data_IF_114669747421
#
_entry.id   IF_114669747421
#
_cell.length_a   1.000
_cell.length_b   1.000
_cell.length_c   1.000
_cell.angle_alpha   90.00
_cell.angle_beta   90.00
_cell.angle_gamma   90.00
#
_symmetry.space_group_name_H-M   'P 1'
#
loop_
_entity.id
_entity.type
_entity.pdbx_description
1 polymer ?
#
# COMPACT_ATOMS: atom_id res chain seq x y z
N UNK A 1 -28.75 51.36 12.30
CA UNK A 1 -27.40 51.03 12.57
C UNK A 1 -27.57 49.14 13.25
N UNK A 2 -27.95 49.30 14.21
CA UNK A 2 -27.92 47.88 14.72
C UNK A 2 -28.36 46.52 13.77
N UNK A 3 -29.35 46.85 12.73
CA UNK A 3 -29.63 46.01 11.52
C UNK A 3 -28.08 45.53 11.05
N UNK A 4 -27.87 46.20 10.45
CA UNK A 4 -26.17 45.92 9.80
C UNK A 4 -25.34 44.77 10.07
N UNK A 5 -25.76 45.65 12.04
CA UNK A 5 -24.25 45.07 12.71
C UNK A 5 -24.83 43.37 13.27
N UNK A 6 -26.40 43.25 13.04
CA UNK A 6 -26.75 41.89 13.28
C UNK A 6 -26.81 40.94 12.17
N UNK A 7 -26.86 41.25 11.05
CA UNK A 7 -26.63 40.68 9.52
C UNK A 7 -25.34 40.33 9.33
N UNK A 8 -24.65 40.93 9.47
CA UNK A 8 -22.89 41.07 9.62
C UNK A 8 -22.31 39.78 10.44
N UNK A 9 -22.88 40.03 12.13
CA UNK A 9 -22.72 38.76 12.83
C UNK A 9 -23.42 37.61 12.61
N UNK A 10 -24.63 37.83 12.02
CA UNK A 10 -25.09 36.34 11.34
C UNK A 10 -24.31 35.68 9.91
N UNK A 11 -24.05 36.38 9.31
CA UNK A 11 -22.80 36.11 8.29
C UNK A 11 -22.16 35.73 9.15
N UNK A 12 -21.03 35.99 9.60
CA UNK A 12 -19.72 36.01 10.62
C UNK A 12 -19.63 33.90 10.94
N UNK A 13 -20.93 34.08 11.54
CA UNK A 13 -21.21 32.37 12.12
C UNK A 13 -21.42 31.58 10.84
N UNK A 14 -22.15 32.26 9.89
CA UNK A 14 -22.43 31.00 8.81
C UNK A 14 -20.94 30.66 7.81
N UNK A 15 -20.52 31.48 7.89
CA UNK A 15 -19.25 31.52 7.28
C UNK A 15 -18.01 31.02 7.87
N UNK A 16 -18.37 30.92 9.07
CA UNK A 16 -17.56 29.72 9.69
C UNK A 16 -18.08 28.30 9.71
N UNK A 17 -18.83 28.33 9.86
CA UNK A 17 -20.05 27.02 9.84
C UNK A 17 -19.37 26.29 8.44
N UNK A 18 -19.64 27.41 7.08
CA UNK A 18 -19.09 26.52 5.51
C UNK A 18 -17.75 26.31 5.86
N UNK A 19 -16.73 27.06 6.78
CA UNK A 19 -15.66 26.67 6.48
C UNK A 19 -15.05 25.45 6.99
N UNK A 20 -15.51 24.96 8.18
CA UNK A 20 -15.64 23.55 8.91
C UNK A 20 -16.36 23.32 8.16
N UNK A 21 -16.80 22.42 7.05
CA UNK A 21 -17.46 21.81 6.44
C UNK A 21 -16.87 21.44 5.52
N UNK A 22 -16.23 22.15 4.65
CA UNK A 22 -14.95 22.33 3.64
C UNK A 22 -13.67 21.60 4.40
N UNK A 23 -13.37 22.07 5.13
CA UNK A 23 -12.17 21.40 5.85
C UNK A 23 -12.61 19.69 6.31
N UNK A 24 -13.49 19.48 6.77
CA UNK A 24 -13.93 18.17 7.07
C UNK A 24 -14.00 17.38 5.51
N UNK A 25 -15.24 18.08 4.80
CA UNK A 25 -15.13 17.30 3.29
C UNK A 25 -13.41 17.40 2.71
N UNK A 26 -12.96 17.64 2.76
CA UNK A 26 -11.56 17.68 2.05
C UNK A 26 -10.68 16.31 3.01
N UNK A 27 -10.45 15.97 4.24
CA UNK A 27 -10.41 14.67 4.57
C UNK A 27 -10.71 13.82 4.46
N UNK A 28 -12.48 13.71 4.53
CA UNK A 28 -13.21 12.38 3.75
C UNK A 28 -12.36 12.24 2.45
N UNK A 29 -12.50 13.33 1.28
CA UNK A 29 -12.14 13.04 0.18
C UNK A 29 -10.56 12.52 0.02
N UNK A 30 -9.46 13.12 0.62
CA UNK A 30 -8.24 12.62 1.30
C UNK A 30 -7.82 11.46 1.43
N UNK A 31 -8.77 10.58 2.31
CA UNK A 31 -9.16 9.40 2.81
C UNK A 31 -9.89 8.04 1.82
N UNK A 32 -10.54 8.83 0.95
CA UNK A 32 -11.30 8.19 -0.04
C UNK A 32 -10.28 8.12 -1.09
N UNK A 33 -9.54 9.02 -1.90
CA UNK A 33 -8.33 8.56 -2.51
C UNK A 33 -7.34 7.76 -2.22
N UNK A 34 -6.80 7.73 -0.83
CA UNK A 34 -6.07 6.96 -0.32
C UNK A 34 -6.92 5.10 -0.64
N UNK A 35 -7.56 5.13 -0.21
CA UNK A 35 -8.31 4.04 -0.32
C UNK A 35 -8.87 3.22 -1.99
N UNK A 36 -8.95 4.18 -3.08
CA UNK A 36 -9.50 4.06 -3.80
C UNK A 36 -8.08 3.68 -4.59
N UNK A 37 -6.73 4.66 -4.84
CA UNK A 37 -5.78 4.29 -4.89
C UNK A 37 -4.61 3.14 -4.54
N UNK A 38 -5.15 2.69 -3.37
CA UNK A 38 -4.84 1.02 -2.47
C UNK A 38 -5.67 -0.24 -3.23
N UNK A 39 -6.52 0.14 -3.59
CA UNK A 39 -7.65 -0.95 -4.15
C UNK A 39 -7.21 -1.25 -5.60
N UNK A 40 -6.73 0.12 -6.40
CA UNK A 40 -5.98 -0.33 -7.51
C UNK A 40 -5.06 -0.52 -7.91
N UNK A 41 -3.66 -0.39 -7.13
CA UNK A 41 -2.32 -0.95 -6.52
C UNK A 41 -2.41 -2.71 -6.20
N UNK A 42 -3.59 -2.90 -5.16
CA UNK A 42 -3.58 -4.06 -4.94
C UNK A 42 -3.91 -4.94 -6.14
N UNK A 43 -4.98 -4.73 -6.76
CA UNK A 43 -5.89 -5.43 -8.05
C UNK A 43 -4.31 -5.45 -9.10
N UNK A 44 -3.43 -4.61 -9.39
CA UNK A 44 -2.67 -4.53 -10.43
C UNK A 44 -1.40 -5.13 -9.44
N UNK A 45 -1.15 -5.73 -8.87
CA UNK A 45 -0.38 -6.55 -7.88
C UNK A 45 -0.73 -8.02 -8.23
N UNK A 46 -1.59 -8.65 -7.64
CA UNK A 46 -2.08 -9.45 -8.26
C UNK A 46 -2.38 -9.80 -9.53
N UNK A 47 -2.67 -9.05 -10.33
CA UNK A 47 -2.84 -9.25 -12.04
C UNK A 47 -1.40 -9.64 -12.54
N UNK A 48 -0.14 -9.06 -11.72
CA UNK A 48 1.73 -8.95 -12.08
C UNK A 48 1.94 -10.63 -10.91
N UNK A 49 1.12 -11.12 -10.06
CA UNK A 49 2.01 -12.40 -9.50
C UNK A 49 1.04 -13.54 -10.39
N UNK A 50 -0.20 -13.39 -11.03
CA UNK A 50 -0.40 -14.40 -12.06
C UNK A 50 0.43 -13.74 -13.28
N UNK A 51 0.72 -13.04 -13.99
CA UNK A 51 1.60 -13.10 -15.07
C UNK A 51 2.09 -13.20 -14.78
N UNK A 52 3.29 -13.39 -13.36
CA UNK A 52 4.74 -14.02 -12.97
C UNK A 52 4.59 -15.29 -12.57
N UNK A 53 3.05 -16.03 -12.91
CA UNK A 53 3.25 -17.41 -12.12
C UNK A 53 3.62 -18.62 -13.33
N UNK A 54 4.64 -19.21 -12.58
CA UNK A 54 5.27 -20.51 -13.36
C UNK A 54 4.71 -21.79 -12.66
N UNK A 55 5.20 -23.17 -13.02
CA UNK A 55 5.05 -24.23 -12.79
C UNK A 55 5.69 -24.59 -12.01
N UNK A 56 5.18 -25.49 -10.48
CA UNK A 56 6.04 -25.12 -9.52
C UNK A 56 7.05 -26.60 -10.19
N UNK A 57 8.33 -26.37 -9.51
CA UNK A 57 9.52 -27.88 -9.74
C UNK A 57 8.99 -28.94 -8.58
N UNK A 58 8.27 -28.86 -7.71
CA UNK A 58 7.57 -29.92 -6.74
C UNK A 58 6.50 -30.14 -6.63
N UNK A 59 5.34 -29.41 -7.65
CA UNK A 59 3.93 -29.69 -7.71
C UNK A 59 3.42 -29.69 -8.70
N UNK A 60 1.81 -30.12 -8.80
CA UNK A 60 1.24 -29.96 -10.05
C UNK A 60 0.43 -28.54 -9.84
N UNK A 61 1.11 -27.83 -10.07
CA UNK A 61 0.31 -26.29 -10.04
C UNK A 61 0.30 -24.68 -10.45
N UNK A 62 0.33 -23.65 -10.41
CA UNK A 62 0.94 -22.24 -10.82
C UNK A 62 1.36 -21.73 -9.26
N UNK A 63 2.87 -21.39 -9.63
CA UNK A 63 3.35 -20.84 -8.08
C UNK A 63 4.08 -19.85 -8.55
N UNK A 64 4.27 -18.30 -7.46
CA UNK A 64 4.97 -17.42 -7.74
C UNK A 64 6.90 -17.72 -7.50
N UNK A 65 7.82 -17.10 -7.75
CA UNK A 65 9.14 -17.34 -6.84
C UNK A 65 8.80 -17.14 -5.55
N UNK A 66 9.59 -17.33 -4.63
CA UNK A 66 9.37 -17.37 -2.98
C UNK A 66 10.04 -15.97 -2.78
N UNK A 67 10.55 -15.61 -3.81
CA UNK A 67 11.40 -13.72 -3.80
C UNK A 67 9.65 -13.14 -3.60
N UNK A 68 8.82 -13.32 -3.83
CA UNK A 68 7.74 -11.91 -3.38
C UNK A 68 7.53 -12.32 -2.07
N UNK A 69 7.59 -13.42 -1.57
CA UNK A 69 7.72 -13.38 -0.25
C UNK A 69 8.37 -12.57 0.79
N UNK A 70 9.51 -12.38 0.18
CA UNK A 70 10.85 -11.45 1.14
C UNK A 70 9.84 -10.26 1.58
N UNK A 71 9.91 -9.54 2.66
CA UNK A 71 9.25 -8.09 3.04
C UNK A 71 10.26 -7.49 2.30
N UNK A 72 11.60 -7.34 2.41
CA UNK A 72 12.58 -6.44 2.04
C UNK A 72 12.78 -5.70 0.91
N UNK A 73 11.95 -6.22 -0.34
CA UNK A 73 11.93 -6.37 -1.73
C UNK A 73 10.99 -4.91 -1.56
N UNK A 74 10.47 -4.83 -0.70
CA UNK A 74 9.09 -4.12 -0.86
C UNK A 74 9.25 -2.88 0.55
N UNK A 75 8.78 -1.94 0.21
CA UNK A 75 8.77 -0.28 0.98
C UNK A 75 9.88 -0.08 0.79
N UNK A 76 10.78 -0.07 -0.31
CA UNK A 76 12.70 -0.06 -0.27
C UNK A 76 13.38 -0.41 0.55
N UNK A 77 13.26 -1.04 1.49
CA UNK A 77 13.41 -1.32 2.88
C UNK A 77 14.83 -2.09 3.01
N UNK A 78 15.62 -2.95 2.03
CA UNK A 78 16.43 -3.29 1.05
C UNK A 78 17.13 -2.08 0.65
N UNK A 79 16.74 -1.03 0.47
CA UNK A 79 17.55 0.23 -0.11
C UNK A 79 17.77 1.60 0.87
N UNK A 80 19.32 2.24 0.87
CA UNK A 80 19.35 3.12 2.07
C UNK A 80 20.04 4.22 0.97
N UNK A 81 20.74 5.64 1.74
CA UNK A 81 20.12 6.52 1.53
C UNK A 81 19.12 7.60 0.98
N UNK A 82 17.77 7.60 1.78
CA UNK A 82 16.84 8.44 1.83
C UNK A 82 16.58 8.90 3.39
N UNK A 83 17.69 9.91 4.03
CA UNK A 83 17.76 10.82 5.02
C UNK A 83 16.11 11.30 5.49
N UNK A 84 15.46 10.73 5.84
CA UNK A 84 13.95 10.91 5.94
C UNK A 84 13.40 12.12 4.40
N UNK A 85 14.01 11.68 3.44
CA UNK A 85 13.51 12.52 2.44
C UNK A 85 11.93 11.57 1.75
N UNK A 86 11.81 12.00 0.65
CA UNK A 86 10.20 11.29 0.05
C UNK A 86 10.68 9.94 -0.60
N UNK A 87 10.25 8.54 -0.08
CA UNK A 87 10.62 7.64 -0.89
C UNK A 87 11.19 7.67 -2.44
N UNK A 88 9.98 8.17 -3.53
CA UNK A 88 9.64 8.20 -4.16
C UNK A 88 10.68 8.99 -5.37
N UNK A 89 10.82 10.72 -4.52
CA UNK A 89 12.49 11.17 -4.73
C UNK A 89 13.40 10.05 -4.72
N UNK A 90 13.67 9.83 -3.76
CA UNK A 90 14.73 8.75 -3.51
C UNK A 90 15.60 7.85 -4.72
N UNK A 91 14.26 6.96 -4.57
CA UNK A 91 13.96 5.89 -5.32
C UNK A 91 13.68 5.36 -6.53
N UNK A 92 12.72 6.27 -7.21
CA UNK A 92 12.28 5.96 -7.94
C UNK A 92 12.30 6.41 -9.33
N UNK A 93 12.98 7.99 -9.47
CA UNK A 93 13.44 8.84 -10.15
C UNK A 93 14.57 8.26 -11.08
N UNK A 94 15.31 7.43 -10.69
CA UNK A 94 16.13 6.32 -11.26
C UNK A 94 16.28 5.02 -11.00
N UNK A 95 16.44 3.76 -11.48
CA UNK A 95 16.60 2.70 -10.83
C UNK A 95 17.73 2.53 -10.39
N UNK A 96 17.85 2.19 -8.79
CA UNK A 96 19.03 1.98 -8.29
C UNK A 96 19.63 1.05 -8.94
N UNK A 97 21.00 0.84 -8.31
CA UNK A 97 22.03 -0.21 -9.25
C UNK A 97 21.61 -1.43 -8.69
N UNK A 98 21.35 -1.90 -7.36
CA UNK A 98 20.79 -2.73 -6.70
C UNK A 98 19.97 -3.13 -6.82
N UNK A 99 19.00 -2.91 -7.83
CA UNK A 99 17.59 -3.16 -8.62
C UNK A 99 17.76 -3.87 -9.95
N UNK A 100 17.36 -5.04 -10.08
CA UNK A 100 17.48 -5.88 -11.26
C UNK A 100 16.40 -4.57 -12.37
N UNK A 101 17.09 -4.48 -13.65
CA UNK A 101 16.43 -4.18 -14.99
C UNK A 101 16.08 -5.24 -15.70
N UNK A 102 14.38 -5.13 -15.08
CA UNK A 102 14.02 -6.19 -15.84
C UNK A 102 12.93 -5.80 -17.27
N UNK A 103 13.06 -4.53 -17.77
CA UNK A 103 11.85 -3.75 -18.68
C UNK A 103 12.45 -4.39 -20.42
N UNK A 104 13.64 -5.21 -20.39
CA UNK A 104 13.87 -5.80 -21.56
C UNK A 104 13.21 -7.34 -21.38
N UNK A 105 12.70 -7.96 -20.19
CA UNK A 105 12.25 -9.35 -20.03
C UNK A 105 13.53 -10.69 -20.00
N UNK A 106 14.79 -9.84 -19.51
CA UNK A 106 16.27 -10.62 -19.64
C UNK A 106 16.32 -11.20 -18.05
N UNK A 107 15.23 -11.24 -17.22
CA UNK A 107 15.40 -11.66 -15.78
C UNK A 107 14.72 -12.85 -15.48
N UNK A 108 16.03 -13.44 -14.07
CA UNK A 108 15.77 -14.73 -13.90
C UNK A 108 13.97 -14.51 -12.93
N UNK A 109 13.35 -15.48 -12.37
CA UNK A 109 11.92 -15.20 -11.92
C UNK A 109 12.14 -14.46 -10.29
N UNK A 110 13.55 -14.79 -9.76
CA UNK A 110 13.77 -14.35 -8.62
C UNK A 110 14.34 -12.74 -8.75
N UNK A 111 15.04 -12.60 -9.48
CA UNK A 111 15.41 -10.78 -10.14
C UNK A 111 13.94 -10.51 -10.80
N UNK A 112 12.68 -10.62 -11.40
CA UNK A 112 11.61 -10.40 -11.69
C UNK A 112 10.47 -10.28 -10.28
N UNK A 113 10.83 -10.76 -9.31
CA UNK A 113 10.33 -10.69 -8.19
C UNK A 113 10.61 -9.55 -7.34
N UNK A 114 12.02 -9.41 -7.49
CA UNK A 114 12.44 -7.65 -6.33
C UNK A 114 12.28 -6.55 -7.34
N UNK A 115 12.43 -6.87 -9.01
CA UNK A 115 11.97 -5.51 -9.69
C UNK A 115 10.16 -5.18 -9.44
N UNK A 116 9.73 -6.24 -9.26
CA UNK A 116 8.50 -6.36 -9.49
C UNK A 116 7.94 -5.92 -8.05
N UNK A 117 8.47 -6.25 -6.77
CA UNK A 117 8.46 -5.36 -5.84
C UNK A 117 9.12 -4.10 -5.12
N UNK A 118 9.79 -3.62 -6.27
CA UNK A 118 10.29 -2.04 -6.58
C UNK A 118 9.39 -1.25 -7.41
N UNK A 119 9.05 -1.77 -8.47
CA UNK A 119 8.01 -1.40 -9.58
C UNK A 119 6.54 -0.73 -8.52
N UNK A 120 6.01 -1.94 -7.86
CA UNK A 120 5.15 -1.78 -7.17
C UNK A 120 5.26 -0.70 -5.68
N UNK A 121 6.21 -0.64 -5.22
CA UNK A 121 6.78 0.18 -3.89
C UNK A 121 6.93 1.75 -4.61
N UNK A 122 7.11 2.07 -6.10
CA UNK A 122 7.49 3.17 -6.47
C UNK A 122 5.87 4.04 -7.01
N UNK A 123 5.16 2.83 -7.21
CA UNK A 123 3.91 3.10 -7.72
C UNK A 123 3.45 3.27 -6.42
N UNK A 124 3.41 2.46 -5.08
CA UNK A 124 2.49 3.66 -4.27
C UNK A 124 2.88 4.71 -3.30
N UNK A 125 4.78 4.53 -3.43
CA UNK A 125 5.25 5.76 -3.03
C UNK A 125 5.02 7.41 -3.81
N UNK A 126 4.24 6.69 -4.81
CA UNK A 126 4.17 8.43 -5.92
C UNK A 126 2.56 8.54 -5.53
N UNK A 127 1.94 7.78 -4.90
CA UNK A 127 0.18 8.01 -4.58
C UNK A 127 0.16 8.45 -3.13
N UNK A 128 1.06 7.77 -2.67
CA UNK A 128 0.57 7.85 -0.67
C UNK A 128 2.08 7.49 -0.45
N UNK A 129 2.92 8.47 0.11
CA UNK A 129 4.53 7.97 0.55
C UNK A 129 4.68 7.35 2.00
N UNK A 130 3.82 7.39 2.69
CA UNK A 130 3.80 6.94 3.71
C UNK A 130 2.52 5.28 4.15
N UNK A 131 2.58 5.40 2.65
CA UNK A 131 1.83 3.87 2.72
C UNK A 131 2.76 2.53 2.83
N UNK A 132 2.38 1.60 3.38
CA UNK A 132 3.29 0.51 2.93
C UNK A 132 2.33 -0.85 2.80
N UNK A 133 3.27 -1.61 2.00
CA UNK A 133 2.80 -2.78 1.33
C UNK A 133 3.56 -3.97 2.07
N UNK A 134 2.49 -5.23 2.01
CA UNK A 134 2.94 -6.58 2.12
C UNK A 134 2.59 -7.42 1.80
N UNK A 135 3.38 -8.74 1.37
CA UNK A 135 2.63 -9.56 0.35
C UNK A 135 3.21 -10.40 1.50
N UNK A 136 2.03 -11.82 1.56
CA UNK A 136 1.75 -12.45 2.40
C UNK A 136 1.55 -13.99 1.93
N UNK A 137 1.81 -15.40 2.57
CA UNK A 137 1.75 -16.50 1.75
C UNK A 137 0.56 -17.09 3.31
N UNK A 138 -0.59 -17.77 2.89
CA UNK A 138 -0.69 -18.81 3.86
C UNK A 138 -1.07 -20.17 2.98
N UNK A 139 0.46 -20.71 3.36
CA UNK A 139 1.05 -21.93 2.23
C UNK A 139 0.02 -22.79 3.03
N UNK A 140 -0.25 -23.77 1.95
CA UNK A 140 -1.28 -24.95 2.29
C UNK A 140 -0.90 -26.22 2.36
N UNK A 141 0.44 -26.15 2.08
CA UNK A 141 1.81 -27.51 2.08
C UNK A 141 3.18 -27.26 2.09
N UNK A 142 3.46 -27.20 3.28
CA UNK A 142 4.77 -27.03 3.59
C UNK A 142 5.68 -27.87 3.62
N UNK A 143 5.75 -29.00 2.76
CA UNK A 143 6.78 -30.39 2.13
C UNK A 143 7.08 -30.05 1.21
N UNK A 144 6.74 -29.11 0.11
CA UNK A 144 7.12 -28.90 -0.97
C UNK A 144 8.21 -28.30 -1.47
N UNK A 145 8.77 -27.20 -0.55
CA UNK A 145 10.09 -26.33 -0.67
C UNK A 145 9.65 -24.87 -1.47
N UNK A 146 8.67 -25.20 -1.62
CA UNK A 146 7.70 -23.76 -2.33
C UNK A 146 7.13 -23.00 -0.99
N UNK A 147 7.49 -21.67 -0.98
CA UNK A 147 7.11 -20.49 0.24
C UNK A 147 5.23 -20.45 0.06
N UNK A 148 5.23 -20.72 -0.82
CA UNK A 148 3.23 -20.58 -1.49
C UNK A 148 3.00 -21.66 -2.39
N UNK A 149 2.63 -23.12 -1.34
CA UNK A 149 2.27 -23.95 -2.79
C UNK A 149 1.10 -23.44 -4.11
N UNK A 150 0.89 -24.13 -4.80
CA UNK A 150 -0.49 -23.94 -5.65
C UNK A 150 -1.70 -24.20 -5.10
N UNK A 151 -2.43 -23.31 -4.67
CA UNK A 151 -3.83 -23.30 -4.46
C UNK A 151 -3.58 -22.05 -3.26
N UNK A 152 -2.27 -21.73 -2.59
CA UNK A 152 -2.31 -21.54 -1.35
C UNK A 152 -2.79 -19.80 -1.12
N UNK A 153 -2.76 -19.36 -0.53
CA UNK A 153 -3.80 -18.09 -0.30
C UNK A 153 -2.53 -16.85 -0.23
N UNK A 154 -2.52 -16.00 -1.46
CA UNK A 154 -1.81 -14.87 -1.25
C UNK A 154 -2.38 -14.20 -0.73
N UNK A 155 -1.63 -12.81 0.43
CA UNK A 155 -2.73 -11.74 0.83
C UNK A 155 -2.38 -10.60 0.63
N UNK A 156 -2.03 -9.57 -0.22
CA UNK A 156 -1.54 -7.90 -0.10
C UNK A 156 -2.63 -7.40 0.36
N UNK A 157 -1.70 -6.43 1.47
CA UNK A 157 -2.23 -5.99 2.35
C UNK A 157 -1.77 -4.08 2.00
N UNK A 158 -2.28 -3.26 1.95
CA UNK A 158 -2.06 -2.28 1.83
C UNK A 158 -1.93 -0.96 2.45
N UNK A 159 -1.33 -0.62 3.75
CA UNK A 159 -1.47 -0.15 4.85
C UNK A 159 -1.12 1.57 4.75
N UNK A 160 -1.39 2.77 5.62
CA UNK A 160 -1.38 3.86 5.47
C UNK A 160 -2.16 4.58 7.11
N UNK A 161 -1.12 5.40 7.42
CA UNK A 161 -1.29 5.91 8.61
C UNK A 161 -2.67 7.21 8.59
N UNK A 162 -3.24 6.89 9.31
CA UNK A 162 -4.44 7.80 10.14
C UNK A 162 -4.49 8.78 11.04
N UNK A 163 -5.23 10.21 10.87
CA UNK A 163 -5.15 10.93 12.02
C UNK A 163 -6.52 10.70 12.63
N UNK A 164 -6.47 10.50 14.03
CA UNK A 164 -7.90 10.67 15.09
C UNK A 164 -8.16 12.40 15.06
N UNK A 165 -9.08 12.82 14.61
CA UNK A 165 -10.03 14.23 14.61
C UNK A 165 -10.85 14.40 16.03
N UNK A 166 -10.35 15.24 16.40
CA UNK A 166 -11.01 15.64 18.02
C UNK A 166 -11.81 14.76 18.79
N UNK A 167 -11.19 14.06 19.69
CA UNK A 167 -11.46 12.95 20.20
C UNK A 167 -12.88 12.10 20.24
N UNK A 168 -12.45 11.82 18.56
CA UNK A 168 -13.58 10.42 18.37
C UNK A 168 -12.52 9.57 17.92
N UNK A 169 -12.61 8.55 18.67
CA UNK A 169 -11.85 7.02 18.92
C UNK A 169 -12.25 6.46 16.91
N UNK A 170 -11.48 5.93 16.56
CA UNK A 170 -11.77 5.44 15.24
C UNK A 170 -11.81 4.45 15.79
N UNK A 171 -13.26 3.54 15.20
CA UNK A 171 -12.91 1.71 15.15
C UNK A 171 -11.71 1.30 14.36
N UNK A 172 -10.79 0.92 14.88
CA UNK A 172 -9.67 0.16 14.31
C UNK A 172 -9.32 -1.21 13.71
N UNK A 173 -9.94 -0.95 12.48
CA UNK A 173 -9.54 -2.54 11.84
C UNK A 173 -8.26 -3.67 12.52
N UNK A 174 -8.99 -4.62 13.35
CA UNK A 174 -7.42 -5.54 13.77
C UNK A 174 -6.55 -5.70 12.67
N UNK A 175 -6.80 -6.26 11.77
CA UNK A 175 -6.10 -6.69 10.56
C UNK A 175 -5.17 -5.82 10.16
N UNK A 176 -5.44 -4.59 9.92
CA UNK A 176 -4.50 -3.22 10.03
C UNK A 176 -3.83 -2.86 11.22
N UNK A 177 -4.23 -3.28 11.88
CA UNK A 177 -3.58 -2.47 13.19
C UNK A 177 -3.59 -3.95 14.15
N UNK A 178 -2.54 -4.58 14.01
CA UNK A 178 -2.37 -6.06 14.63
C UNK A 178 -1.56 -6.20 15.81
N UNK A 179 -0.44 -4.43 15.96
CA UNK A 179 -0.13 -3.94 17.04
C UNK A 179 -1.02 -3.24 17.75
N UNK A 180 -1.42 -2.85 19.05
CA UNK A 180 -2.37 -2.22 19.64
C UNK A 180 -1.41 -0.77 20.23
N UNK A 181 -0.45 -0.55 19.84
CA UNK A 181 0.66 0.46 20.18
C UNK A 181 1.49 0.97 19.37
N UNK A 182 0.76 0.38 18.27
CA UNK A 182 1.31 1.35 17.07
C UNK A 182 0.82 2.64 16.35
N UNK A 183 1.28 3.21 15.90
CA UNK A 183 0.46 4.40 14.96
C UNK A 183 -0.81 3.72 14.40
N UNK A 184 -2.27 4.33 14.83
CA UNK A 184 -3.24 3.89 13.90
C UNK A 184 -2.72 4.09 12.43
N UNK A 185 -3.63 2.83 11.30
CA UNK A 185 -3.44 2.98 10.15
C UNK A 185 -4.85 2.80 9.61
N UNK A 186 -5.95 2.85 8.49
CA UNK A 186 -6.27 2.24 7.49
C UNK A 186 -5.54 1.28 6.35
N UNK A 187 -6.29 -0.02 6.09
CA UNK A 187 -5.99 -0.49 5.25
C UNK A 187 -7.02 -1.27 4.44
N UNK A 188 -6.45 -1.32 3.04
CA UNK A 188 -6.76 -2.40 1.97
C UNK A 188 -6.43 -4.06 1.53
N UNK A 189 -7.18 -4.87 1.93
CA UNK A 189 -6.58 -6.11 1.84
C UNK A 189 -7.24 -6.70 0.83
N UNK A 190 -6.56 -7.55 0.25
CA UNK A 190 -7.09 -8.22 -1.06
C UNK A 190 -5.87 -9.44 -1.52
N UNK A 191 -6.99 -10.56 -1.16
CA UNK A 191 -6.48 -12.18 -1.40
C UNK A 191 -6.40 -12.82 -2.52
N UNK A 192 -5.50 -13.65 -2.92
CA UNK A 192 -5.93 -13.84 -3.98
C UNK A 192 -5.34 -15.54 -4.19
N UNK A 193 -5.82 -16.67 -4.64
CA UNK A 193 -5.26 -18.14 -4.93
C UNK A 193 -4.80 -17.91 -6.46
N UNK A 194 -3.70 -18.46 -6.73
CA UNK A 194 -2.63 -18.75 -8.09
C UNK A 194 -3.08 -20.62 -7.91
#
# INVERSE_FOLDING_TARGET
MIEVLVTLFILSIGLLGVASLQFIGSFSNADALNRSQAVILNQQLAERLRASAVLSDSGDGLVVNNGYFDQDIYNFSNLSGCDGGNPYQCYCLALPADIPDCSAGQCSEAQFAVFDGYQVSCALASSNPMAQLSLTCTDNNAADGDSCSAGSRHRILLSWPVENWQNIDRELNPICNPDADAEPQDCVVLDVTL
#
